data_IF_724692948686
#
_entry.id   IF_724692948686
#
_cell.length_a   1.000
_cell.length_b   1.000
_cell.length_c   1.000
_cell.angle_alpha   90.00
_cell.angle_beta   90.00
_cell.angle_gamma   90.00
#
_symmetry.space_group_name_H-M   'P 1'
#
loop_
_entity.id
_entity.type
_entity.pdbx_description
1 polymer ?
#
# COMPACT_ATOMS: atom_id res chain seq x y z
N UNK A 1 17.26 23.86 -17.00
CA UNK A 1 15.71 23.38 -16.17
C UNK A 1 15.74 21.60 -16.15
N UNK A 2 15.70 21.24 -14.94
CA UNK A 2 16.61 19.59 -15.01
C UNK A 2 14.95 18.89 -15.84
N UNK A 3 15.14 18.22 -16.74
CA UNK A 3 13.83 17.10 -17.15
C UNK A 3 14.54 15.90 -16.40
N UNK A 4 13.14 15.38 -15.53
CA UNK A 4 13.64 14.32 -14.92
C UNK A 4 13.08 13.16 -15.50
N UNK A 5 14.46 12.54 -16.22
CA UNK A 5 15.02 12.00 -17.18
C UNK A 5 14.84 10.65 -16.50
N UNK A 6 13.97 9.73 -17.34
CA UNK A 6 13.62 8.31 -17.15
C UNK A 6 14.48 7.47 -16.36
N UNK A 7 13.86 6.67 -15.64
CA UNK A 7 14.20 4.69 -15.98
C UNK A 7 12.84 4.38 -15.45
N UNK A 8 12.63 3.29 -16.70
CA UNK A 8 12.05 2.23 -16.60
C UNK A 8 12.65 0.76 -17.03
N UNK A 9 13.04 -0.35 -15.72
CA UNK A 9 12.88 -1.27 -16.26
C UNK A 9 11.99 -2.67 -15.61
N UNK A 10 11.69 -3.09 -16.83
CA UNK A 10 10.96 -4.75 -16.42
C UNK A 10 12.04 -5.56 -16.74
N UNK A 11 12.10 -6.59 -16.35
CA UNK A 11 11.12 -7.36 -15.12
C UNK A 11 12.05 -8.34 -13.63
N UNK A 12 11.36 -8.81 -12.80
CA UNK A 12 11.70 -9.37 -11.89
C UNK A 12 13.02 -9.25 -10.85
N UNK A 13 12.87 -8.79 -10.27
CA UNK A 13 13.65 -9.13 -8.68
C UNK A 13 12.46 -8.04 -7.63
N UNK A 14 12.51 -9.05 -6.35
CA UNK A 14 11.58 -8.95 -5.17
C UNK A 14 12.52 -7.94 -4.27
N UNK A 15 13.28 -6.69 -4.77
CA UNK A 15 13.78 -6.22 -3.91
C UNK A 15 13.14 -4.64 -4.75
N UNK A 16 13.10 -4.42 -3.32
CA UNK A 16 12.08 -3.20 -2.95
C UNK A 16 12.55 -1.70 -3.99
N UNK A 17 11.85 -1.84 -5.45
CA UNK A 17 11.77 -0.74 -6.14
C UNK A 17 11.31 0.23 -6.33
N UNK A 18 11.98 1.47 -6.55
CA UNK A 18 11.25 2.95 -6.29
C UNK A 18 10.34 3.06 -7.23
N UNK A 19 9.08 3.89 -7.10
CA UNK A 19 8.15 4.29 -7.87
C UNK A 19 8.03 5.79 -7.97
N UNK A 20 7.23 6.22 -8.65
CA UNK A 20 6.79 7.37 -8.58
C UNK A 20 5.48 7.29 -9.13
N UNK A 21 5.11 6.45 -9.48
CA UNK A 21 3.25 6.20 -9.86
C UNK A 21 2.81 4.88 -9.79
N UNK A 22 1.75 4.61 -9.30
CA UNK A 22 1.39 3.34 -9.47
C UNK A 22 1.25 2.56 -10.44
N UNK A 23 1.12 2.83 -11.40
CA UNK A 23 1.13 2.26 -13.08
C UNK A 23 2.98 1.26 -13.58
N UNK A 24 3.81 2.10 -12.36
CA UNK A 24 5.15 1.47 -11.92
C UNK A 24 5.49 0.00 -11.40
N UNK A 25 4.40 0.11 -10.69
CA UNK A 25 4.53 -1.24 -9.64
C UNK A 25 3.49 -2.48 -10.52
N UNK A 26 3.79 -3.68 -9.98
CA UNK A 26 2.63 -4.76 -10.49
C UNK A 26 1.38 -4.45 -10.42
N UNK A 27 0.78 -5.43 -10.63
CA UNK A 27 -1.09 -5.75 -10.76
C UNK A 27 -1.14 -5.40 -8.56
N UNK A 28 -0.43 -6.77 -8.17
CA UNK A 28 -0.31 -6.80 -6.68
C UNK A 28 0.15 -6.09 -5.79
N UNK A 29 0.29 -5.20 -6.36
CA UNK A 29 1.72 -4.10 -5.85
C UNK A 29 0.73 -2.46 -5.74
N UNK A 30 1.56 -1.46 -4.55
CA UNK A 30 1.14 -0.25 -4.71
C UNK A 30 2.45 0.79 -4.62
N UNK A 31 2.32 1.80 -5.01
CA UNK A 31 3.21 3.00 -5.11
C UNK A 31 2.92 3.91 -3.54
N UNK A 32 3.89 3.18 -2.35
CA UNK A 32 3.62 3.82 -1.02
C UNK A 32 5.00 5.19 -1.24
N UNK A 33 4.41 6.11 -0.48
CA UNK A 33 5.35 7.09 0.11
C UNK A 33 4.78 7.43 1.26
N UNK A 34 5.84 6.87 2.79
CA UNK A 34 6.24 7.54 3.78
C UNK A 34 6.28 8.62 4.53
N UNK A 35 7.46 8.92 3.45
CA UNK A 35 7.76 10.64 4.10
C UNK A 35 8.34 11.30 2.51
N UNK A 36 8.10 12.49 2.57
CA UNK A 36 8.40 13.86 1.31
C UNK A 36 9.85 13.29 1.37
N UNK A 37 10.56 12.87 2.09
CA UNK A 37 11.63 12.88 2.08
C UNK A 37 12.36 11.78 1.51
N UNK A 38 12.22 10.51 1.46
CA UNK A 38 12.12 9.40 1.21
C UNK A 38 11.34 9.25 -0.06
N UNK A 39 11.91 8.23 -1.11
CA UNK A 39 11.98 7.77 -2.15
C UNK A 39 10.62 6.98 -2.11
N UNK A 40 9.52 7.39 -3.17
CA UNK A 40 8.58 6.16 -3.17
C UNK A 40 8.81 5.09 -3.23
N UNK A 41 8.14 3.58 -3.14
CA UNK A 41 8.75 2.30 -3.15
C UNK A 41 7.59 1.17 -3.36
N UNK A 42 7.29 0.81 -4.14
CA UNK A 42 6.57 -0.43 -4.99
C UNK A 42 6.36 -1.27 -3.24
N UNK A 43 4.99 -1.48 -2.84
CA UNK A 43 5.32 -2.69 -1.95
C UNK A 43 3.76 -3.25 -1.83
N UNK A 44 3.80 -5.13 -1.66
CA UNK A 44 3.06 -5.80 -1.87
C UNK A 44 1.60 -5.35 -0.98
N UNK A 45 0.00 -5.52 -2.13
CA UNK A 45 -1.09 -5.01 -1.34
C UNK A 45 -1.02 -6.38 -0.30
N UNK A 46 -1.98 -5.74 0.63
CA UNK A 46 -2.72 -6.11 1.68
C UNK A 46 -3.26 -7.47 1.34
N UNK A 47 -2.97 -8.64 2.16
CA UNK A 47 -3.96 -10.20 1.82
C UNK A 47 -5.04 -10.04 2.94
N UNK A 48 -5.75 -10.74 2.53
CA UNK A 48 -6.52 -11.50 3.40
C UNK A 48 -6.35 -11.25 4.85
N UNK A 49 -6.91 -10.79 5.66
CA UNK A 49 -6.64 -10.84 6.97
C UNK A 49 -5.74 -9.62 7.67
N UNK A 50 -5.00 -9.04 6.58
CA UNK A 50 -3.99 -8.38 6.75
C UNK A 50 -4.57 -7.07 7.29
N UNK A 51 -3.80 -6.30 8.58
CA UNK A 51 -4.58 -5.10 8.84
C UNK A 51 -4.46 -3.79 7.83
N UNK A 52 -5.37 -3.34 6.93
CA UNK A 52 -5.27 -2.60 6.43
C UNK A 52 -5.98 -0.92 6.81
N UNK A 53 -5.53 0.23 6.42
CA UNK A 53 -6.20 1.63 6.97
C UNK A 53 -6.66 2.12 5.95
N UNK A 54 -8.19 2.66 6.28
CA UNK A 54 -8.51 3.39 4.75
C UNK A 54 -8.62 4.75 4.60
N UNK A 55 -7.66 5.29 5.33
CA UNK A 55 -7.45 6.56 5.22
C UNK A 55 -5.90 6.87 4.78
N UNK A 56 -5.38 5.97 3.67
CA UNK A 56 -3.84 5.83 2.85
C UNK A 56 -3.38 6.65 1.85
N UNK A 57 -4.68 7.55 1.13
CA UNK A 57 -4.55 8.05 -0.28
C UNK A 57 -4.05 9.56 0.34
N UNK A 58 -2.72 10.03 -0.24
CA UNK A 58 -2.42 11.04 -0.79
C UNK A 58 -3.04 11.68 -1.62
N UNK A 59 -3.17 13.46 -1.52
CA UNK A 59 -3.48 14.13 -2.66
C UNK A 59 -3.20 13.87 -3.99
N UNK A 60 -1.73 13.36 -4.12
CA UNK A 60 -0.81 12.84 -5.22
C UNK A 60 -1.65 11.71 -5.66
N UNK A 61 -1.99 11.06 -5.35
CA UNK A 61 -2.83 9.43 -5.84
C UNK A 61 -1.69 8.95 -5.78
N UNK A 62 -0.62 8.48 -4.66
CA UNK A 62 -0.01 7.91 -4.35
C UNK A 62 -0.35 7.81 -2.27
N UNK A 63 -0.12 6.57 -1.99
CA UNK A 63 -0.96 6.04 -0.82
C UNK A 63 0.62 6.47 0.39
N UNK A 64 0.33 7.24 1.64
CA UNK A 64 1.01 7.57 2.82
C UNK A 64 0.67 6.06 3.20
N UNK A 65 1.55 5.73 4.25
CA UNK A 65 2.17 4.85 5.23
C UNK A 65 1.81 3.20 4.96
N UNK A 66 0.64 2.95 3.74
CA UNK A 66 1.34 1.79 3.03
C UNK A 66 0.18 1.42 1.51
N UNK A 67 0.02 0.24 1.40
CA UNK A 67 -0.74 -0.51 0.47
C UNK A 67 -2.06 -0.35 0.79
N UNK A 68 -3.44 -0.37 -0.17
CA UNK A 68 -4.58 -1.17 -0.08
C UNK A 68 -4.48 -2.32 0.11
N UNK A 69 -5.63 -3.03 0.34
CA UNK A 69 -5.74 -4.37 0.02
C UNK A 69 -5.77 -5.12 -1.61
N UNK A 70 -5.56 -6.40 -1.98
CA UNK A 70 -5.41 -6.77 -3.48
C UNK A 70 -6.76 -6.47 -3.45
N UNK A 71 -7.18 -6.58 -4.71
CA UNK A 71 -7.66 -6.36 -5.96
C UNK A 71 -8.73 -7.57 -5.21
N UNK A 72 -9.98 -7.10 -4.98
CA UNK A 72 -10.95 -8.10 -5.03
C UNK A 72 -11.24 -8.64 -3.15
N UNK A 73 -10.53 -7.51 -1.98
CA UNK A 73 -10.60 -7.72 -0.62
C UNK A 73 -11.08 -6.16 -0.47
N UNK A 74 -11.69 -5.64 -0.02
CA UNK A 74 -12.24 -4.69 0.81
C UNK A 74 -11.61 -4.61 2.49
N UNK A 75 -11.56 -3.17 2.38
CA UNK A 75 -10.49 -2.97 3.51
C UNK A 75 -11.56 -2.57 4.39
N UNK A 76 -11.68 -2.94 5.64
CA UNK A 76 -13.39 -3.24 6.50
C UNK A 76 -13.05 -3.48 7.61
N UNK A 77 -13.84 -2.68 9.14
CA UNK A 77 -14.09 -2.94 10.47
C UNK A 77 -14.31 -4.34 11.00
N UNK A 78 -13.37 -5.52 11.19
CA UNK A 78 -13.45 -6.61 11.87
C UNK A 78 -14.07 -6.18 13.39
N UNK A 79 -14.62 -7.25 13.76
CA UNK A 79 -14.50 -7.11 15.45
C UNK A 79 -13.26 -8.54 15.63
N UNK A 80 -12.93 -7.69 16.61
CA UNK A 80 -11.41 -8.75 17.30
C UNK A 80 -11.45 -8.18 18.68
N UNK A 81 -11.52 -9.54 19.09
CA UNK A 81 -11.80 -9.91 20.60
C UNK A 81 -10.05 -9.59 21.07
N UNK A 82 -9.72 -8.49 21.87
CA UNK A 82 -8.22 -8.72 22.92
C UNK A 82 -8.43 -9.82 24.30
N UNK A 83 -7.04 -9.21 24.93
CA UNK A 83 -7.04 -10.54 25.55
C UNK A 83 -7.95 -10.52 27.01
N UNK A 84 -8.66 -8.80 27.00
CA UNK A 84 -8.79 -8.76 27.93
C UNK A 84 -10.43 -8.96 28.20
N UNK A 85 -10.87 -9.40 26.66
CA UNK A 85 -12.30 -9.55 26.25
C UNK A 85 -13.26 -8.31 25.69
N UNK A 86 -12.27 -7.50 25.29
CA UNK A 86 -12.84 -6.46 25.25
C UNK A 86 -12.74 -6.31 23.27
N UNK A 87 -14.04 -6.14 22.90
CA UNK A 87 -13.91 -6.31 21.37
C UNK A 87 -13.99 -4.36 20.36
N UNK A 88 -12.67 -5.21 19.72
CA UNK A 88 -12.27 -4.06 19.34
C UNK A 88 -12.72 -3.61 17.76
N UNK A 89 -13.00 -2.89 17.38
CA UNK A 89 -12.82 -2.81 15.48
C UNK A 89 -11.45 -2.31 14.67
N UNK A 90 -10.95 -3.29 14.38
CA UNK A 90 -9.81 -3.08 13.27
C UNK A 90 -9.91 -3.35 12.15
N UNK A 91 -9.72 -2.12 11.43
CA UNK A 91 -9.32 -2.55 10.00
C UNK A 91 -8.82 -3.49 8.80
N UNK A 92 -9.32 -4.46 8.63
CA UNK A 92 -8.76 -5.95 8.05
C UNK A 92 -8.62 -5.48 6.54
N UNK A 93 -8.63 -6.29 5.35
CA UNK A 93 -8.50 -6.97 4.34
C UNK A 93 -9.80 -8.49 4.45
N UNK A 94 -11.32 -7.68 4.20
CA UNK A 94 -12.27 -8.83 4.33
C UNK A 94 -12.70 -8.89 2.90
N UNK A 95 -13.74 -9.71 2.39
CA UNK A 95 -13.96 -10.16 1.71
C UNK A 95 -15.61 -9.04 1.24
#
# INVERSE_FOLDING_TARGET
>A
MPESKKESPSPQVCESKKCHKQEDCEADECCVQVLSIADPTCRKLRQRGDHCLTDLTMNDGNYAFGCPCVKGLKCGPQKVLDHNGVVKFEDRCGD
#
